data_IF_470442674214
#
_entry.id   IF_470442674214
#
_cell.length_a   1.000
_cell.length_b   1.000
_cell.length_c   1.000
_cell.angle_alpha   90.00
_cell.angle_beta   90.00
_cell.angle_gamma   90.00
#
_symmetry.space_group_name_H-M   'P 1'
#
loop_
_entity.id
_entity.type
_entity.pdbx_description
1 polymer ?
#
# COMPACT_ATOMS: atom_id res chain seq x y z
N UNK A 1 31.11 -23.09 -26.65
CA UNK A 1 29.90 -22.29 -25.79
C UNK A 1 28.72 -23.19 -26.43
N UNK A 2 28.20 -24.32 -26.25
CA UNK A 2 26.74 -24.85 -27.04
C UNK A 2 25.42 -23.99 -26.61
N UNK A 3 24.61 -23.87 -27.63
CA UNK A 3 23.35 -23.02 -27.90
C UNK A 3 22.49 -23.47 -26.84
N UNK A 4 21.94 -24.90 -26.00
CA UNK A 4 22.07 -25.07 -24.82
C UNK A 4 21.72 -24.22 -23.81
N UNK A 5 23.20 -23.85 -23.34
CA UNK A 5 23.51 -23.43 -22.37
C UNK A 5 23.13 -21.99 -22.15
N UNK A 6 23.16 -21.45 -23.42
CA UNK A 6 22.79 -20.19 -23.91
C UNK A 6 21.22 -19.68 -23.09
N UNK A 7 20.59 -20.20 -24.09
CA UNK A 7 19.06 -20.27 -23.67
C UNK A 7 18.46 -20.69 -22.27
N UNK A 8 19.46 -22.01 -21.55
CA UNK A 8 18.91 -21.55 -19.94
C UNK A 8 19.41 -20.42 -19.60
N UNK A 9 20.31 -19.33 -19.76
CA UNK A 9 20.80 -18.76 -18.64
C UNK A 9 19.96 -17.44 -19.07
N UNK A 10 19.39 -17.19 -20.27
CA UNK A 10 18.42 -16.20 -20.59
C UNK A 10 17.06 -16.17 -19.95
N UNK A 11 16.42 -17.85 -20.14
CA UNK A 11 14.94 -17.85 -19.28
C UNK A 11 15.55 -17.66 -17.92
N UNK A 12 16.35 -17.85 -17.19
CA UNK A 12 17.06 -17.28 -15.19
C UNK A 12 17.00 -15.80 -15.62
N UNK A 13 17.69 -15.37 -16.41
CA UNK A 13 17.31 -13.50 -16.47
C UNK A 13 16.42 -13.57 -16.40
N UNK A 14 15.52 -14.17 -17.30
CA UNK A 14 13.78 -13.59 -17.68
C UNK A 14 13.19 -13.41 -16.19
N UNK A 15 13.31 -14.62 -15.82
CA UNK A 15 12.71 -15.04 -14.59
C UNK A 15 12.71 -13.88 -13.10
N UNK A 16 13.99 -13.77 -13.49
CA UNK A 16 14.68 -13.21 -11.89
C UNK A 16 14.36 -11.64 -12.62
N UNK A 17 14.07 -10.98 -13.56
CA UNK A 17 13.42 -10.06 -14.14
C UNK A 17 11.93 -9.55 -13.61
N UNK A 18 11.63 -10.64 -13.61
CA UNK A 18 9.95 -10.41 -13.26
C UNK A 18 9.82 -10.75 -12.01
N UNK A 19 10.56 -11.34 -11.08
CA UNK A 19 10.04 -11.71 -9.87
C UNK A 19 10.65 -10.18 -9.03
N UNK A 20 11.86 -9.59 -9.58
CA UNK A 20 12.50 -8.43 -9.05
C UNK A 20 11.51 -7.65 -9.30
N UNK A 21 10.77 -7.34 -10.55
CA UNK A 21 9.01 -6.37 -11.36
C UNK A 21 8.02 -6.90 -10.08
N UNK A 22 7.95 -7.87 -9.73
CA UNK A 22 6.88 -7.87 -8.75
C UNK A 22 7.44 -7.65 -7.56
N UNK A 23 8.43 -7.36 -6.55
CA UNK A 23 9.02 -7.08 -5.43
C UNK A 23 8.44 -5.88 -5.54
N UNK A 24 9.03 -4.83 -6.42
CA UNK A 24 8.90 -3.80 -6.53
C UNK A 24 7.69 -2.97 -6.62
N UNK A 25 6.59 -3.59 -7.49
CA UNK A 25 5.47 -3.25 -7.58
C UNK A 25 4.35 -3.82 -6.21
N UNK A 26 4.88 -5.00 -5.44
CA UNK A 26 4.03 -4.71 -3.97
C UNK A 26 4.88 -4.08 -3.37
N UNK A 27 6.31 -3.28 -3.05
CA UNK A 27 6.87 -2.96 -2.19
C UNK A 27 6.66 -1.10 -2.09
N UNK A 28 6.75 -0.22 -3.51
CA UNK A 28 6.72 0.63 -3.56
C UNK A 28 5.39 0.90 -4.42
N UNK A 29 4.61 2.27 -4.30
CA UNK A 29 3.23 2.77 -4.60
C UNK A 29 4.10 3.08 -6.49
N UNK A 30 2.73 3.17 -6.96
CA UNK A 30 2.24 3.20 -8.71
C UNK A 30 3.10 4.49 -9.29
N UNK A 31 3.50 5.63 -8.48
CA UNK A 31 4.22 6.78 -8.88
C UNK A 31 5.22 6.61 -8.84
N UNK A 32 5.94 5.95 -7.72
CA UNK A 32 7.41 5.62 -7.56
C UNK A 32 7.64 4.42 -8.71
N UNK A 33 6.69 3.83 -9.55
CA UNK A 33 6.91 2.86 -10.54
C UNK A 33 7.48 3.46 -11.59
N UNK A 34 6.34 4.38 -11.79
CA UNK A 34 6.19 5.22 -13.21
C UNK A 34 7.81 6.51 -12.98
N UNK A 35 7.82 6.85 -12.01
CA UNK A 35 8.73 7.72 -12.34
C UNK A 35 10.34 6.99 -12.36
N UNK A 36 10.50 6.22 -11.28
CA UNK A 36 12.31 5.32 -11.32
C UNK A 36 11.97 3.85 -11.46
N UNK A 37 10.78 3.00 -11.95
CA UNK A 37 10.77 1.61 -11.54
C UNK A 37 12.04 1.39 -12.14
N UNK A 38 11.82 1.59 -13.61
CA UNK A 38 12.91 1.20 -15.08
C UNK A 38 14.39 0.74 -14.18
N UNK A 39 15.00 2.49 -13.70
CA UNK A 39 16.11 2.50 -12.95
C UNK A 39 16.42 1.06 -12.25
N UNK A 40 15.51 1.42 -11.00
CA UNK A 40 15.42 0.45 -10.19
C UNK A 40 16.24 -1.02 -10.30
N UNK A 41 14.92 -1.27 -11.14
CA UNK A 41 14.86 -2.78 -11.74
C UNK A 41 16.31 -3.13 -12.65
N UNK A 42 16.97 -2.09 -13.62
CA UNK A 42 18.08 -2.30 -13.83
C UNK A 42 19.34 -2.28 -12.50
N UNK A 43 18.84 -1.38 -12.02
CA UNK A 43 20.14 -1.35 -10.80
C UNK A 43 20.33 -2.79 -9.93
N UNK A 44 18.67 -3.58 -9.98
CA UNK A 44 18.71 -5.25 -9.31
C UNK A 44 18.90 -5.99 -10.47
N UNK A 45 19.18 -5.89 -12.18
CA UNK A 45 19.80 -6.56 -12.82
C UNK A 45 20.84 -6.77 -12.53
N UNK A 46 21.56 -5.57 -12.45
CA UNK A 46 23.21 -5.12 -12.58
C UNK A 46 23.94 -5.67 -11.32
N UNK A 47 23.20 -5.67 -10.48
CA UNK A 47 23.56 -6.69 -8.94
C UNK A 47 23.29 -8.51 -8.89
N UNK A 48 22.60 -8.60 -9.80
CA UNK A 48 22.18 -10.18 -9.64
C UNK A 48 23.27 -10.84 -10.19
N UNK A 49 23.93 -11.75 -9.01
CA UNK A 49 24.87 -12.59 -9.65
C UNK A 49 24.21 -13.51 -11.09
N UNK A 50 25.25 -13.96 -11.88
CA UNK A 50 25.01 -14.96 -13.39
C UNK A 50 24.16 -16.60 -12.13
N UNK A 51 23.30 -16.55 -13.41
CA UNK A 51 22.23 -17.58 -13.55
C UNK A 51 21.17 -17.68 -11.88
N UNK A 52 21.58 -16.63 -11.34
CA UNK A 52 20.51 -16.50 -9.99
C UNK A 52 18.39 -16.21 -10.48
N UNK A 53 17.99 -16.86 -10.11
CA UNK A 53 16.39 -17.03 -10.38
C UNK A 53 15.74 -16.26 -9.37
N UNK A 54 16.03 -15.61 -8.07
CA UNK A 54 15.46 -15.65 -7.21
C UNK A 54 16.51 -14.37 -6.24
N UNK A 55 15.82 -12.63 -5.94
CA UNK A 55 17.03 -11.73 -5.11
C UNK A 55 16.87 -12.72 -3.61
N UNK A 56 17.96 -12.08 -3.14
CA UNK A 56 18.04 -12.73 -1.80
C UNK A 56 17.06 -12.12 -1.12
N UNK A 57 16.64 -12.66 0.32
CA UNK A 57 16.15 -12.71 1.41
C UNK A 57 16.48 -11.17 1.72
N UNK A 58 17.92 -10.88 2.09
CA UNK A 58 18.60 -9.55 2.22
C UNK A 58 17.97 -8.20 1.40
N UNK A 59 18.32 -8.82 -0.08
CA UNK A 59 18.30 -7.84 -1.13
C UNK A 59 16.42 -7.53 -1.07
N UNK A 60 15.49 -8.67 -0.39
CA UNK A 60 14.27 -8.41 -0.43
C UNK A 60 13.79 -7.12 0.73
N UNK A 61 14.44 -7.84 1.79
CA UNK A 61 14.06 -7.00 2.77
C UNK A 61 14.27 -5.22 2.56
N UNK A 62 15.85 -5.14 2.35
CA UNK A 62 16.29 -3.52 2.18
C UNK A 62 15.28 -2.97 1.11
N UNK A 63 15.09 -3.49 0.05
CA UNK A 63 13.64 -3.12 -0.96
C UNK A 63 12.93 -2.88 0.14
N UNK A 64 11.85 -3.95 0.55
CA UNK A 64 10.66 -3.31 1.76
C UNK A 64 11.34 -2.36 2.50
N UNK A 65 12.02 -2.19 3.09
CA UNK A 65 12.72 -1.10 4.40
C UNK A 65 13.14 -0.07 3.86
N UNK A 66 13.34 -0.13 2.30
CA UNK A 66 13.74 1.66 1.57
C UNK A 66 12.44 1.99 1.34
N UNK A 67 11.04 1.27 0.92
CA UNK A 67 9.45 1.52 0.19
C UNK A 67 8.90 1.84 1.78
N UNK A 68 9.23 1.56 2.83
CA UNK A 68 9.18 1.90 4.28
C UNK A 68 9.10 3.34 4.77
N UNK A 69 10.63 3.73 4.42
CA UNK A 69 11.44 4.81 5.04
C UNK A 69 10.45 5.85 3.60
N UNK A 70 10.63 5.42 2.33
CA UNK A 70 10.03 6.55 1.50
C UNK A 70 8.40 6.68 1.65
N UNK A 71 7.61 5.54 2.19
CA UNK A 71 5.95 6.39 2.75
C UNK A 71 6.04 7.34 3.86
N UNK A 72 6.83 7.09 4.70
CA UNK A 72 7.36 7.18 5.55
C UNK A 72 6.95 9.26 6.13
N UNK A 73 8.46 9.04 4.50
CA UNK A 73 8.61 10.62 4.33
C UNK A 73 7.89 11.41 3.99
N UNK A 74 6.71 11.03 3.41
CA UNK A 74 5.70 11.67 2.10
C UNK A 74 4.66 11.59 3.42
N UNK A 75 4.63 10.93 4.30
CA UNK A 75 3.69 10.54 5.46
C UNK A 75 2.70 11.87 5.90
N UNK A 76 1.10 11.58 5.84
CA UNK A 76 0.75 13.20 6.69
C UNK A 76 0.72 13.07 8.12
N UNK A 77 0.60 14.46 8.88
CA UNK A 77 0.59 14.46 10.40
C UNK A 77 -0.59 13.50 11.01
N UNK A 78 -0.18 12.73 11.97
CA UNK A 78 -0.30 11.62 12.80
C UNK A 78 -2.41 11.89 12.70
N UNK A 79 -2.46 13.37 12.86
CA UNK A 79 -3.89 13.78 13.24
C UNK A 79 -4.50 13.95 11.95
N UNK A 80 -3.87 14.59 11.02
CA UNK A 80 -4.35 14.51 9.68
C UNK A 80 -5.10 13.22 8.63
N UNK A 81 -3.97 12.41 9.33
CA UNK A 81 -4.17 10.67 8.87
C UNK A 81 -5.48 10.07 10.04
N UNK A 82 -5.40 10.36 11.10
CA UNK A 82 -6.74 9.81 11.61
C UNK A 82 -8.00 10.50 11.13
N UNK A 83 -7.63 11.65 11.39
CA UNK A 83 -9.15 12.67 10.62
C UNK A 83 -9.62 11.73 9.12
N UNK A 84 -8.57 11.22 8.12
CA UNK A 84 -8.56 10.87 6.76
C UNK A 84 -9.05 9.79 7.04
N UNK A 85 -8.84 8.50 8.18
CA UNK A 85 -8.67 6.98 8.06
C UNK A 85 -10.16 7.16 9.00
N UNK A 86 -11.00 7.54 9.70
CA UNK A 86 -11.69 7.54 10.80
C UNK A 86 -13.41 8.30 10.20
N UNK A 87 -12.70 9.36 9.66
CA UNK A 87 -13.88 10.14 8.92
C UNK A 87 -13.67 10.48 7.69
N UNK A 88 -13.26 9.93 7.34
CA UNK A 88 -12.87 10.22 5.92
C UNK A 88 -12.73 11.56 4.90
N UNK A 89 -11.85 12.12 6.14
CA UNK A 89 -11.87 13.93 5.73
C UNK A 89 -10.77 13.85 4.87
N UNK A 90 -11.28 14.94 3.54
CA UNK A 90 -10.08 15.74 2.53
C UNK A 90 -8.81 15.64 3.34
N UNK A 91 -7.79 15.50 3.03
CA UNK A 91 -6.40 15.86 2.84
C UNK A 91 -6.19 17.29 2.37
N UNK A 92 -5.21 17.93 2.27
CA UNK A 92 -4.99 19.39 2.21
C UNK A 92 -3.96 19.01 0.98
N UNK A 93 -3.79 19.69 -0.18
CA UNK A 93 -3.16 19.52 -1.57
C UNK A 93 -1.93 18.41 -1.05
N UNK A 94 -1.35 18.90 -0.83
CA UNK A 94 0.68 18.06 -0.73
C UNK A 94 0.31 16.91 -0.26
N UNK A 95 -0.87 16.38 0.17
CA UNK A 95 -1.04 14.88 0.83
C UNK A 95 -1.86 14.28 -0.12
N UNK A 96 -2.55 14.82 -1.25
CA UNK A 96 -3.15 14.18 -1.86
C UNK A 96 -2.75 13.20 -2.73
N UNK A 97 -1.52 13.09 -3.69
CA UNK A 97 -0.51 12.02 -3.94
C UNK A 97 -0.68 10.92 -2.93
N UNK A 98 -0.18 11.36 -1.56
CA UNK A 98 0.21 10.51 -0.61
C UNK A 98 -1.57 9.21 -0.36
N UNK A 99 -2.26 10.09 -0.53
CA UNK A 99 -4.01 9.40 -0.67
C UNK A 99 -3.90 8.22 -1.66
N UNK A 100 -3.66 9.09 -2.89
CA UNK A 100 -3.66 8.27 -4.17
C UNK A 100 -2.79 6.99 -4.02
N UNK A 101 -1.51 6.99 -4.01
CA UNK A 101 -1.09 5.68 -3.51
C UNK A 101 -1.29 4.72 -2.68
N UNK A 102 -1.88 5.56 -1.15
CA UNK A 102 -2.72 4.72 -0.37
C UNK A 102 -3.90 3.99 -1.35
N UNK A 103 -4.36 4.64 -1.86
CA UNK A 103 -5.69 3.93 -2.62
C UNK A 103 -5.80 2.95 -3.39
N UNK A 104 -4.48 3.14 -4.57
CA UNK A 104 -4.60 2.67 -5.31
C UNK A 104 -3.71 1.39 -4.80
N UNK A 105 -2.63 1.12 -3.70
CA UNK A 105 -1.79 0.24 -3.12
C UNK A 105 -2.57 -0.95 -2.64
N UNK A 106 -1.88 -2.07 -3.47
CA UNK A 106 -2.61 -3.22 -2.73
C UNK A 106 -2.75 -4.04 -1.47
N UNK A 107 -2.19 -3.39 -0.38
CA UNK A 107 -2.81 -3.61 0.67
C UNK A 107 -3.85 -2.50 1.32
N UNK A 108 -4.31 -2.05 0.51
CA UNK A 108 -4.98 -0.38 0.71
C UNK A 108 -6.24 -1.34 1.50
N UNK A 109 -6.95 -2.62 1.72
CA UNK A 109 -7.81 -3.26 2.46
C UNK A 109 -7.28 -3.75 3.72
N UNK A 110 -6.25 -4.02 3.67
CA UNK A 110 -5.65 -4.28 5.02
C UNK A 110 -5.75 -3.32 5.90
N UNK A 111 -4.78 -2.48 5.12
CA UNK A 111 -4.23 -0.98 6.09
C UNK A 111 -6.01 -0.28 6.54
N UNK A 112 -6.84 -0.81 5.74
CA UNK A 112 -8.33 0.11 6.19
C UNK A 112 -8.83 -0.61 7.46
N UNK A 113 -8.90 -1.92 7.04
CA UNK A 113 -9.41 -2.46 7.97
C UNK A 113 -8.38 -2.55 9.52
N UNK A 114 -7.31 -2.74 8.99
CA UNK A 114 -6.00 -2.59 9.97
C UNK A 114 -6.24 -1.33 10.69
N UNK A 115 -6.32 -0.52 10.13
CA UNK A 115 -6.74 1.09 10.99
C UNK A 115 -7.95 0.85 11.86
N UNK A 116 -9.20 0.33 10.93
CA UNK A 116 -10.22 0.41 12.06
C UNK A 116 -10.42 -0.72 13.44
N UNK A 117 -9.62 -2.21 12.98
CA UNK A 117 -9.53 -2.96 14.19
C UNK A 117 -8.87 -1.87 15.02
N UNK A 118 -7.52 -1.68 14.83
CA UNK A 118 -6.61 -0.74 15.82
C UNK A 118 -7.19 0.24 16.57
N UNK A 119 -7.64 0.99 16.02
CA UNK A 119 -8.37 2.62 16.30
C UNK A 119 -9.86 2.56 17.02
N UNK A 120 -10.90 1.09 16.68
CA UNK A 120 -12.03 1.25 17.33
C UNK A 120 -12.48 -0.28 17.78
N UNK A 121 -11.94 -1.02 17.58
CA UNK A 121 -12.92 -2.49 18.03
C UNK A 121 -11.54 -2.71 19.12
N UNK A 122 -10.07 -2.71 18.88
CA UNK A 122 -9.52 -3.04 19.92
C UNK A 122 -9.70 -2.00 21.00
N UNK A 123 -9.69 -0.96 21.13
CA UNK A 123 -10.26 -0.29 22.80
C UNK A 123 -11.58 -0.15 22.88
N UNK A 124 -12.49 -0.82 22.21
CA UNK A 124 -13.78 -1.05 22.11
C UNK A 124 -13.70 -2.57 23.03
N UNK A 125 -13.26 -3.31 22.62
CA UNK A 125 -12.73 -4.54 23.23
C UNK A 125 -12.16 -4.34 24.72
N UNK A 126 -11.35 -3.50 24.71
CA UNK A 126 -10.19 -3.48 26.13
C UNK A 126 -11.33 -2.80 27.18
N UNK A 127 -11.91 -2.05 26.73
CA UNK A 127 -13.00 -1.00 27.61
C UNK A 127 -14.33 -2.61 28.13
N UNK A 128 -14.36 -2.93 27.24
CA UNK A 128 -15.29 -4.68 27.96
C UNK A 128 -14.60 -5.24 28.93
N UNK A 129 -13.24 -5.24 28.46
CA UNK A 129 -12.68 -6.26 29.50
C UNK A 129 -12.42 -6.30 30.72
N UNK A 130 -12.15 -4.41 30.81
CA UNK A 130 -11.92 -4.10 32.10
C UNK A 130 -13.07 -4.03 32.47
N UNK A 131 -14.47 -4.12 31.85
CA UNK A 131 -15.53 -3.93 32.25
C UNK A 131 -16.11 -2.44 32.80
N UNK A 132 -15.35 -1.36 32.24
CA UNK A 132 -15.69 -0.07 32.24
C UNK A 132 -16.96 0.51 31.87
N UNK A 133 -17.62 -0.39 30.74
CA UNK A 133 -19.19 -0.04 30.46
C UNK A 133 -20.30 -0.90 30.98
N UNK A 134 -19.72 -1.89 32.44
CA UNK A 134 -20.70 -3.13 32.84
C UNK A 134 -20.50 -4.11 32.11
N UNK A 135 -21.42 -5.24 32.40
CA UNK A 135 -21.29 -6.78 31.91
C UNK A 135 -20.81 -6.95 30.53
N UNK A 136 -19.54 -7.64 30.48
CA UNK A 136 -19.41 -7.72 29.43
C UNK A 136 -20.28 -8.11 27.90
N UNK A 137 -20.07 -7.57 26.79
CA UNK A 137 -21.31 -7.82 25.32
C UNK A 137 -20.76 -9.26 25.11
N UNK A 138 -21.71 -9.75 24.71
CA UNK A 138 -21.25 -11.53 24.31
C UNK A 138 -20.82 -11.41 22.72
N UNK A 139 -19.39 -12.55 23.43
CA UNK A 139 -18.56 -12.72 22.50
C UNK A 139 -19.36 -12.82 20.84
N UNK A 140 -20.60 -13.41 20.72
CA UNK A 140 -21.01 -13.58 19.07
C UNK A 140 -21.52 -12.42 18.86
N UNK A 141 -21.61 -11.27 19.39
CA UNK A 141 -21.82 -9.92 18.63
C UNK A 141 -20.74 -9.54 18.58
N UNK A 142 -19.33 -9.38 19.07
CA UNK A 142 -18.19 -9.15 18.49
C UNK A 142 -17.63 -9.63 17.26
N UNK A 143 -17.75 -10.89 17.25
CA UNK A 143 -17.67 -11.95 15.96
C UNK A 143 -18.35 -11.84 14.94
N UNK A 144 -19.68 -11.84 15.17
CA UNK A 144 -20.52 -10.75 14.14
C UNK A 144 -20.39 -9.21 12.71
N UNK A 145 -19.95 -8.10 14.33
CA UNK A 145 -19.91 -7.26 14.06
C UNK A 145 -18.13 -6.91 12.81
N UNK A 146 -16.96 -7.92 13.88
CA UNK A 146 -15.81 -7.84 13.06
C UNK A 146 -16.16 -8.94 11.05
N UNK A 147 -17.43 -10.10 11.78
CA UNK A 147 -17.55 -10.52 9.91
C UNK A 147 -17.89 -9.49 9.25
N UNK A 148 -19.17 -8.95 9.78
CA UNK A 148 -19.74 -7.81 9.01
C UNK A 148 -18.99 -7.50 8.48
N UNK A 149 -17.80 -6.17 8.86
CA UNK A 149 -17.13 -5.20 8.77
C UNK A 149 -16.30 -5.61 7.68
N UNK A 150 -15.98 -6.18 7.87
CA UNK A 150 -14.83 -7.91 6.78
C UNK A 150 -15.39 -7.83 5.33
N UNK A 151 -16.88 -8.29 5.72
CA UNK A 151 -17.17 -8.39 4.61
C UNK A 151 -18.03 -6.81 3.88
N UNK A 152 -18.30 -6.24 4.49
CA UNK A 152 -18.88 -4.56 4.14
C UNK A 152 -17.73 -4.28 3.32
N UNK A 153 -16.57 -4.32 3.83
CA UNK A 153 -15.08 -3.93 3.39
C UNK A 153 -15.12 -4.19 2.05
N UNK A 154 -14.85 -5.52 2.11
CA UNK A 154 -14.51 -6.02 1.32
C UNK A 154 -15.44 -6.11 -0.12
N UNK A 155 -16.65 -6.04 0.11
CA UNK A 155 -17.70 -5.76 -1.07
C UNK A 155 -17.69 -4.46 -1.03
N UNK A 156 -17.86 -3.23 -0.31
CA UNK A 156 -18.01 -2.08 -0.95
C UNK A 156 -16.32 -1.66 -1.35
N UNK A 157 -15.45 -2.23 -1.54
CA UNK A 157 -14.05 -2.05 -1.70
C UNK A 157 -13.46 -0.99 -2.62
N UNK A 158 -14.45 -1.29 -4.28
CA UNK A 158 -14.25 -0.89 -5.71
C UNK A 158 -15.08 0.47 -5.61
N UNK A 159 -16.46 0.51 -4.35
CA UNK A 159 -16.88 1.65 -4.57
C UNK A 159 -16.06 2.37 -3.06
N UNK A 160 -15.82 2.16 -1.93
CA UNK A 160 -14.61 2.86 -1.18
C UNK A 160 -13.69 3.44 -1.90
N UNK A 161 -12.93 2.69 -3.07
CA UNK A 161 -11.75 3.42 -3.57
C UNK A 161 -12.28 4.79 -4.70
N UNK A 162 -13.37 4.31 -5.47
CA UNK A 162 -13.92 5.44 -6.64
C UNK A 162 -14.16 6.84 -5.61
N UNK A 163 -14.92 6.68 -4.65
CA UNK A 163 -15.57 7.63 -3.87
C UNK A 163 -14.22 8.20 -3.18
N UNK A 164 -12.85 7.82 -2.73
CA UNK A 164 -11.72 8.43 -2.23
C UNK A 164 -11.07 9.22 -2.94
N UNK A 165 -10.83 8.28 -3.76
CA UNK A 165 -9.92 9.39 -5.27
C UNK A 165 -10.73 10.51 -5.79
N UNK A 166 -12.27 10.30 -5.90
CA UNK A 166 -12.86 11.29 -6.65
C UNK A 166 -12.93 12.44 -5.71
N UNK A 167 -12.87 12.43 -4.17
CA UNK A 167 -12.84 13.24 -3.12
C UNK A 167 -11.47 14.30 -3.25
N UNK A 168 -10.88 13.33 -3.44
CA UNK A 168 -9.17 13.59 -3.49
C UNK A 168 -8.77 14.36 -5.40
N UNK A 169 -10.00 14.48 -6.22
CA UNK A 169 -9.77 15.00 -7.78
C UNK A 169 -8.71 13.89 -8.42
N UNK A 170 -9.04 12.54 -8.23
CA UNK A 170 -8.27 11.64 -8.69
C UNK A 170 -9.15 11.32 -10.05
N UNK A 171 -8.84 10.18 -11.24
CA UNK A 171 -9.70 9.53 -11.31
C UNK A 171 -9.86 8.08 -10.56
N UNK A 172 -10.68 7.13 -11.57
CA UNK A 172 -10.39 5.80 -11.12
C UNK A 172 -9.02 4.83 -11.41
N UNK A 173 -8.13 5.60 -12.34
CA UNK A 173 -7.29 5.29 -13.09
C UNK A 173 -6.05 5.98 -12.02
N UNK A 174 -6.16 6.77 -11.03
CA UNK A 174 -5.32 7.74 -10.38
C UNK A 174 -5.20 9.25 -10.95
N UNK A 175 -4.96 9.32 -12.44
CA UNK A 175 -4.94 10.29 -13.23
C UNK A 175 -5.00 11.61 -12.26
N UNK A 176 -4.99 12.79 -12.51
CA UNK A 176 -5.68 14.05 -11.60
C UNK A 176 -6.81 14.50 -12.60
N UNK A 177 -7.94 14.62 -11.64
CA UNK A 177 -8.99 15.33 -12.61
C UNK A 177 -8.44 16.48 -13.76
N UNK A 178 -7.58 17.64 -12.55
CA UNK A 178 -7.05 19.15 -13.16
C UNK A 178 -5.91 18.78 -13.33
N UNK A 179 -5.14 19.18 -14.82
CA UNK A 179 -3.71 19.40 -14.60
C UNK A 179 -3.18 20.29 -13.25
N UNK A 180 -1.82 20.27 -12.91
CA UNK A 180 -1.39 20.48 -11.86
C UNK A 180 -1.24 21.81 -12.14
N UNK A 181 -1.49 22.78 -11.59
CA UNK A 181 -1.14 23.88 -11.59
C UNK A 181 0.56 23.82 -10.76
N UNK A 182 1.57 24.41 -11.22
CA UNK A 182 2.90 24.15 -10.61
C UNK A 182 3.06 25.03 -9.54
N UNK A 183 2.51 25.30 -8.82
CA UNK A 183 2.27 26.70 -7.67
C UNK A 183 2.14 25.76 -6.60
N UNK A 184 1.93 24.57 -6.61
CA UNK A 184 1.97 23.73 -4.85
C UNK A 184 3.16 22.64 -4.55
N UNK A 185 3.72 22.31 -5.51
CA UNK A 185 5.01 21.46 -5.35
C UNK A 185 6.07 22.07 -4.19
N UNK A 186 6.55 21.59 -3.33
CA UNK A 186 7.81 22.07 -2.37
C UNK A 186 9.12 21.63 -3.49
N UNK A 187 9.52 22.68 -3.49
CA UNK A 187 11.23 22.60 -4.12
C UNK A 187 11.88 21.81 -3.46
#
# INVERSE_FOLDING_TARGET
>A
MTGRKRLTAERRSDAYADRCHLLLRVAYPPRFMQARGEEFLSTLLDLAEPGRTRPDLRTVLDVVRASVVWRLREHPPLWRWLCYRLFGKRLPFRYRWWVRDDVLGRFFLVRLLGAWLSLVFLPFTLTDVFRLMGEPGSWGIKIGWLLGTCLTAFTSRRQIRRDLLAKHQFTPNGTPLTPQSDEGMPR
#
